data_IF_945266924661
#
_entry.id   IF_945266924661
#
_cell.length_a   1.000
_cell.length_b   1.000
_cell.length_c   1.000
_cell.angle_alpha   90.00
_cell.angle_beta   90.00
_cell.angle_gamma   90.00
#
_symmetry.space_group_name_H-M   'P 1'
#
loop_
_entity.id
_entity.type
_entity.pdbx_description
1 polymer ?
#
# COMPACT_ATOMS: atom_id res chain seq x y z
N UNK A 1 11.89 -13.33 -33.42
CA UNK A 1 11.35 -14.47 -33.41
C UNK A 1 10.53 -14.10 -31.85
N UNK A 2 8.62 -13.98 -32.68
CA UNK A 2 7.89 -14.06 -31.24
C UNK A 2 7.70 -13.46 -30.04
N UNK A 3 7.41 -12.15 -30.04
CA UNK A 3 7.05 -11.59 -28.53
C UNK A 3 6.04 -10.98 -29.00
N UNK A 4 4.92 -11.76 -29.45
CA UNK A 4 3.95 -11.97 -29.21
C UNK A 4 3.45 -12.66 -27.71
N UNK A 5 3.55 -11.99 -26.33
CA UNK A 5 3.46 -12.30 -25.33
C UNK A 5 2.77 -11.42 -24.18
N UNK A 6 1.20 -12.23 -24.25
CA UNK A 6 0.56 -11.76 -22.97
C UNK A 6 -0.35 -10.81 -22.61
N UNK A 7 -0.49 -9.31 -23.42
CA UNK A 7 -1.20 -8.27 -23.41
C UNK A 7 -2.76 -8.67 -22.73
N UNK A 8 -2.74 -8.56 -21.35
CA UNK A 8 -3.96 -8.42 -20.39
C UNK A 8 -4.98 -7.05 -20.88
N UNK A 9 -5.93 -7.57 -20.76
CA UNK A 9 -6.60 -6.12 -20.98
C UNK A 9 -7.89 -6.09 -19.58
N UNK A 10 -7.91 -5.36 -19.32
CA UNK A 10 -9.12 -4.44 -18.08
C UNK A 10 -9.73 -3.76 -18.24
N UNK A 11 -10.74 -3.77 -17.31
CA UNK A 11 -11.72 -2.05 -18.08
C UNK A 11 -11.63 -1.27 -16.33
N UNK A 12 -12.16 -0.19 -16.39
CA UNK A 12 -12.72 0.50 -15.53
C UNK A 12 -11.48 0.80 -15.12
N UNK A 13 -11.52 1.99 -13.88
CA UNK A 13 -10.64 2.71 -12.68
C UNK A 13 -10.08 1.55 -11.28
N UNK A 14 -11.30 0.55 -10.85
CA UNK A 14 -10.95 -0.03 -9.70
C UNK A 14 -9.42 -0.53 -9.45
N UNK A 15 -9.25 -1.02 -8.91
CA UNK A 15 -7.78 -1.77 -8.02
C UNK A 15 -6.73 -1.14 -9.39
N UNK A 16 -6.28 -0.20 -9.59
CA UNK A 16 -5.22 0.48 -10.55
C UNK A 16 -4.44 0.39 -9.89
N UNK A 17 -4.00 1.05 -8.76
CA UNK A 17 -2.38 0.29 -8.38
C UNK A 17 -2.19 -1.31 -8.62
N UNK A 18 -2.61 -1.28 -8.05
CA UNK A 18 -2.89 -3.58 -7.53
C UNK A 18 -2.77 -3.82 -9.12
N UNK A 19 -3.10 -3.77 -10.04
CA UNK A 19 -3.11 -4.43 -11.52
C UNK A 19 -1.53 -3.78 -12.27
N UNK A 20 -1.13 -2.98 -12.15
CA UNK A 20 -0.14 -2.24 -12.07
C UNK A 20 1.36 -3.06 -12.03
N UNK A 21 1.40 -2.91 -10.03
CA UNK A 21 1.70 -3.91 -9.35
C UNK A 21 2.08 -5.35 -9.90
N UNK A 22 1.07 -5.77 -9.97
CA UNK A 22 0.87 -7.16 -10.26
C UNK A 22 1.57 -7.63 -11.80
N UNK A 23 0.91 -6.56 -12.62
CA UNK A 23 1.96 -5.97 -14.46
C UNK A 23 3.54 -6.52 -13.97
N UNK A 24 4.02 -5.80 -13.07
CA UNK A 24 5.31 -5.14 -13.17
C UNK A 24 5.71 -6.70 -12.33
N UNK A 25 5.42 -7.54 -11.17
CA UNK A 25 5.85 -8.56 -10.84
C UNK A 25 6.01 -9.32 -11.43
N UNK A 26 4.71 -9.95 -12.21
CA UNK A 26 4.41 -10.85 -13.33
C UNK A 26 5.26 -10.95 -14.49
N UNK A 27 6.04 -9.48 -14.71
CA UNK A 27 6.31 -8.91 -16.15
C UNK A 27 5.35 -9.21 -17.30
N UNK A 28 3.57 -9.17 -16.71
CA UNK A 28 3.08 -9.09 -17.95
C UNK A 28 2.52 -7.71 -18.49
N UNK A 29 2.33 -7.36 -20.03
CA UNK A 29 1.72 -6.30 -20.33
C UNK A 29 0.63 -6.02 -20.26
N UNK A 30 0.19 -5.06 -19.63
CA UNK A 30 -1.76 -4.70 -19.17
C UNK A 30 -2.02 -3.37 -20.01
N UNK A 31 -3.23 -3.61 -20.22
CA UNK A 31 -3.77 -2.01 -20.84
C UNK A 31 -5.48 -2.10 -20.11
N UNK A 32 -5.56 -0.56 -19.35
CA UNK A 32 -6.56 -0.45 -18.83
C UNK A 32 -7.30 0.22 -19.29
N UNK A 33 -8.50 0.04 -20.31
CA UNK A 33 -9.41 0.73 -20.98
C UNK A 33 -10.72 1.01 -20.09
N UNK A 34 -11.30 2.24 -20.52
CA UNK A 34 -12.71 2.97 -19.91
C UNK A 34 -12.28 3.52 -18.63
N UNK A 35 -11.29 3.99 -18.10
CA UNK A 35 -11.23 4.62 -17.22
C UNK A 35 -12.08 6.09 -16.81
N UNK A 36 -13.15 5.65 -15.65
CA UNK A 36 -14.03 6.85 -15.80
C UNK A 36 -14.70 7.20 -16.98
N UNK A 37 -15.05 6.46 -18.12
CA UNK A 37 -15.58 7.14 -19.44
C UNK A 37 -16.75 7.93 -19.50
N UNK A 38 -17.61 7.00 -18.47
CA UNK A 38 -18.82 7.81 -17.67
C UNK A 38 -18.76 8.91 -16.96
N UNK A 39 -18.15 8.99 -16.40
CA UNK A 39 -18.19 10.42 -15.51
C UNK A 39 -17.75 11.66 -15.99
N UNK A 40 -18.12 13.16 -15.42
CA UNK A 40 -18.48 14.17 -16.10
C UNK A 40 -16.96 14.67 -16.51
N UNK A 41 -16.10 13.95 -15.47
CA UNK A 41 -14.35 14.13 -15.40
C UNK A 41 -13.70 12.81 -16.05
N UNK A 42 -13.50 12.63 -17.64
CA UNK A 42 -13.29 11.13 -17.80
C UNK A 42 -11.74 11.40 -17.78
N UNK A 43 -11.49 9.43 -17.14
CA UNK A 43 -9.87 9.10 -17.79
C UNK A 43 -9.37 8.95 -16.44
N UNK A 44 -8.01 8.98 -16.25
CA UNK A 44 -6.99 9.31 -15.45
C UNK A 44 -7.02 10.83 -14.65
N UNK A 45 -6.90 10.58 -12.92
CA UNK A 45 -7.40 11.52 -12.17
C UNK A 45 -5.34 12.01 -11.64
N UNK A 46 -5.29 13.16 -11.54
CA UNK A 46 -3.62 13.47 -11.15
C UNK A 46 -2.93 12.78 -10.21
N UNK A 47 -3.46 12.04 -9.61
CA UNK A 47 -3.26 11.56 -8.64
C UNK A 47 -2.36 9.96 -9.17
N UNK A 48 -3.32 9.62 -10.02
CA UNK A 48 -2.86 7.92 -10.72
C UNK A 48 -1.65 8.55 -11.96
N UNK A 49 -1.56 9.89 -12.63
CA UNK A 49 -0.42 10.07 -13.49
C UNK A 49 0.25 10.14 -12.38
N UNK A 50 0.55 11.09 -11.23
CA UNK A 50 1.82 11.03 -10.19
C UNK A 50 2.12 9.64 -9.77
N UNK A 51 0.79 8.52 -9.56
CA UNK A 51 1.68 7.25 -8.88
C UNK A 51 2.09 6.60 -10.72
N UNK A 52 1.97 7.10 -11.47
CA UNK A 52 2.57 6.15 -13.06
C UNK A 52 4.08 6.70 -13.03
N UNK A 53 4.04 8.03 -12.84
CA UNK A 53 5.75 8.89 -13.14
C UNK A 53 6.09 7.94 -11.72
N UNK A 54 5.86 7.51 -10.52
CA UNK A 54 6.36 7.12 -9.36
C UNK A 54 6.95 5.82 -10.07
N UNK A 55 6.45 5.02 -10.39
CA UNK A 55 6.54 3.67 -11.30
C UNK A 55 7.53 3.94 -12.36
N UNK A 56 7.99 4.92 -13.16
CA UNK A 56 8.70 4.94 -13.95
C UNK A 56 10.42 5.33 -13.05
N UNK A 57 10.34 5.95 -12.37
CA UNK A 57 11.71 6.20 -11.60
C UNK A 57 11.59 4.93 -10.74
N UNK A 58 10.91 4.32 -10.04
CA UNK A 58 11.34 3.02 -9.56
C UNK A 58 11.80 1.25 -10.62
N UNK A 59 11.22 2.19 -11.59
CA UNK A 59 11.67 0.65 -12.78
C UNK A 59 12.49 1.58 -14.03
N UNK A 60 13.44 -0.04 -14.80
CA UNK A 60 14.13 0.58 -15.85
C UNK A 60 13.61 -0.04 -16.92
N UNK A 61 13.20 0.65 -18.03
CA UNK A 61 12.46 0.17 -19.44
C UNK A 61 11.34 -0.07 -19.32
N UNK A 62 10.71 0.32 -18.41
CA UNK A 62 8.93 0.54 -17.86
C UNK A 62 8.67 1.63 -19.21
N UNK A 63 7.61 1.01 -19.97
CA UNK A 63 7.10 1.89 -21.18
C UNK A 63 5.76 1.97 -20.78
N UNK A 64 5.38 3.27 -20.46
CA UNK A 64 3.67 3.95 -20.37
C UNK A 64 3.05 4.73 -21.15
N UNK A 65 1.93 4.05 -21.86
CA UNK A 65 1.40 4.88 -22.96
C UNK A 65 0.34 5.44 -22.62
N UNK A 66 -0.59 6.80 -22.25
CA UNK A 66 -2.00 7.22 -22.25
C UNK A 66 -2.45 7.71 -23.50
N UNK A 67 -3.43 6.89 -23.38
CA UNK A 67 -4.33 7.96 -24.49
C UNK A 67 -4.71 9.51 -24.40
N UNK A 68 -4.63 10.04 -25.99
CA UNK A 68 -5.23 11.58 -25.36
C UNK A 68 -6.58 11.73 -24.12
N UNK A 69 -7.27 11.43 -24.36
CA UNK A 69 -8.23 11.27 -23.28
C UNK A 69 -8.15 10.67 -21.72
N UNK A 70 -7.08 10.17 -21.78
CA UNK A 70 -6.34 9.36 -20.16
C UNK A 70 -7.55 8.39 -20.25
N UNK A 71 -8.56 8.06 -21.24
CA UNK A 71 -9.35 6.74 -20.65
C UNK A 71 -8.75 5.26 -20.72
N UNK A 72 -8.06 5.55 -21.67
CA UNK A 72 -7.40 4.17 -21.12
C UNK A 72 -5.77 4.09 -21.15
N UNK A 73 -5.23 3.34 -20.74
CA UNK A 73 -3.03 3.18 -20.76
C UNK A 73 -3.06 1.68 -20.83
N UNK A 74 -1.69 1.74 -21.40
CA UNK A 74 -0.96 0.51 -21.68
C UNK A 74 0.08 0.75 -20.92
N UNK A 75 0.71 -0.21 -20.05
CA UNK A 75 1.57 -0.57 -19.46
C UNK A 75 2.32 -1.60 -19.82
N UNK A 76 3.65 -1.42 -20.27
CA UNK A 76 4.32 -2.40 -20.34
C UNK A 76 5.62 -2.33 -19.33
N UNK A 77 6.07 -3.30 -18.21
CA UNK A 77 6.26 -3.23 -17.48
C UNK A 77 7.88 -3.78 -17.47
N UNK A 78 8.66 -2.95 -16.86
CA UNK A 78 10.74 -3.08 -16.87
C UNK A 78 10.87 -3.92 -15.63
N UNK A 79 12.08 -3.71 -15.54
CA UNK A 79 12.90 -4.15 -14.73
C UNK A 79 12.96 -3.27 -13.10
N UNK A 80 12.57 -3.83 -11.66
CA UNK A 80 12.51 -2.76 -11.07
C UNK A 80 14.00 -2.91 -10.52
N UNK A 81 14.41 -1.74 -10.47
CA UNK A 81 15.58 -1.21 -10.03
C UNK A 81 16.25 -0.50 -8.77
N UNK A 82 15.15 -0.07 -8.27
CA UNK A 82 15.44 0.40 -6.76
C UNK A 82 15.82 1.69 -6.89
N UNK A 83 16.93 1.57 -5.75
CA UNK A 83 17.98 2.81 -5.41
C UNK A 83 17.22 4.19 -4.73
N UNK A 84 18.05 4.67 -4.91
CA UNK A 84 17.47 6.54 -4.29
C UNK A 84 16.29 7.00 -5.17
N UNK A 85 14.96 6.87 -4.76
CA UNK A 85 14.09 7.66 -5.61
C UNK A 85 13.62 8.78 -4.59
N UNK A 86 13.17 10.10 -5.35
CA UNK A 86 12.84 11.09 -4.64
C UNK A 86 11.42 11.17 -5.62
N UNK A 87 10.53 11.33 -4.83
CA UNK A 87 8.78 11.73 -5.85
C UNK A 87 7.80 12.65 -4.74
N UNK A 88 7.49 13.63 -5.26
CA UNK A 88 6.50 14.65 -5.10
C UNK A 88 4.71 13.64 -4.84
N UNK A 89 4.36 13.62 -4.05
CA UNK A 89 2.90 13.11 -4.15
C UNK A 89 1.78 14.28 -4.45
N UNK A 90 1.09 13.81 -5.64
CA UNK A 90 -0.16 14.83 -5.53
C UNK A 90 -1.15 15.07 -4.18
N UNK A 91 -1.55 16.30 -4.13
CA UNK A 91 -2.05 16.84 -2.83
C UNK A 91 -3.76 16.18 -2.73
N UNK A 92 -3.87 15.22 -3.58
CA UNK A 92 -4.83 14.86 -4.11
C UNK A 92 -5.41 13.43 -3.00
N UNK A 93 -4.13 12.61 -2.46
CA UNK A 93 -4.14 11.43 -2.05
C UNK A 93 -2.78 11.51 -1.08
N UNK A 94 -3.09 11.02 0.26
CA UNK A 94 -2.06 11.18 1.03
C UNK A 94 -0.83 10.61 0.84
N UNK A 95 0.31 10.74 0.90
CA UNK A 95 1.47 9.26 0.77
C UNK A 95 1.17 8.17 0.99
N UNK A 96 0.55 7.84 1.91
CA UNK A 96 0.53 5.79 2.38
C UNK A 96 -0.39 5.60 0.92
N UNK A 97 -0.88 6.16 0.28
CA UNK A 97 -1.57 5.60 -1.38
C UNK A 97 -0.31 5.70 -2.30
N UNK A 98 0.77 6.14 -2.25
CA UNK A 98 2.03 5.48 -3.13
C UNK A 98 3.00 4.68 -2.24
N UNK A 99 2.97 4.90 -0.86
CA UNK A 99 4.07 4.07 -0.49
C UNK A 99 3.85 2.85 -0.42
N UNK A 100 2.15 1.99 -0.26
CA UNK A 100 1.95 1.20 -0.15
C UNK A 100 1.92 0.20 -0.99
N UNK A 101 1.44 0.66 -2.24
CA UNK A 101 2.12 -0.67 -3.70
C UNK A 101 3.90 -0.48 -3.30
N UNK A 102 4.56 0.57 -3.23
CA UNK A 102 6.32 0.87 -3.08
C UNK A 102 7.04 -0.59 -2.42
N UNK A 103 5.82 -0.33 -0.99
CA UNK A 103 6.41 -1.62 -0.18
C UNK A 103 6.08 -3.08 -0.50
N UNK A 104 5.23 -3.15 -1.36
CA UNK A 104 5.07 -4.49 -1.57
C UNK A 104 6.42 -4.84 -3.16
N UNK A 105 6.89 -3.54 -3.31
CA UNK A 105 7.41 -3.83 -5.02
C UNK A 105 9.07 -4.59 -4.24
N UNK A 106 9.56 -3.17 -3.15
CA UNK A 106 10.52 -3.10 -3.00
C UNK A 106 11.50 -4.35 -2.04
N UNK A 107 10.84 -5.41 -1.82
CA UNK A 107 12.04 -6.45 -1.64
C UNK A 107 11.90 -7.06 -3.01
N UNK A 108 12.01 -6.92 -3.83
CA UNK A 108 12.21 -7.54 -5.46
C UNK A 108 12.88 -6.80 -6.52
N UNK A 109 13.46 -5.44 -5.51
CA UNK A 109 14.52 -4.51 -6.62
C UNK A 109 16.24 -5.09 -6.40
N UNK A 110 16.15 -4.97 -7.71
CA UNK A 110 18.08 -5.29 -7.73
C UNK A 110 18.77 -4.42 -6.65
N UNK A 111 18.64 -3.31 -6.59
CA UNK A 111 19.24 -2.32 -5.51
C UNK A 111 18.80 -2.03 -4.48
N UNK A 112 18.92 -1.70 -2.82
CA UNK A 112 18.88 -1.45 -1.49
C UNK A 112 17.82 0.21 -1.90
N UNK A 113 16.34 -0.37 -1.71
CA UNK A 113 15.00 0.73 -1.78
C UNK A 113 15.08 1.94 -1.12
N UNK A 114 15.51 2.94 -1.38
CA UNK A 114 15.50 4.64 -0.60
C UNK A 114 14.45 5.32 -0.88
N UNK A 115 13.71 5.62 -0.94
CA UNK A 115 12.47 6.13 -1.28
C UNK A 115 11.92 7.24 -0.52
N UNK A 116 12.71 8.68 -1.10
CA UNK A 116 11.58 9.49 -0.29
C UNK A 116 10.31 10.10 -0.84
N UNK A 117 9.41 10.14 -0.03
CA UNK A 117 8.21 10.86 -0.36
C UNK A 117 7.83 11.85 0.14
N UNK A 118 7.78 12.97 -0.71
CA UNK A 118 6.91 14.21 -0.26
C UNK A 118 5.52 14.45 -0.08
N UNK A 119 4.58 14.90 0.19
CA UNK A 119 3.07 15.50 0.27
C UNK A 119 2.53 15.06 2.02
N UNK A 120 1.05 14.89 1.73
CA UNK A 120 -0.25 14.92 2.78
C UNK A 120 0.23 13.20 3.47
N UNK A 121 0.79 13.27 4.82
CA UNK A 121 1.06 12.31 5.72
C UNK A 121 -0.40 11.89 6.28
N UNK A 122 -1.33 12.75 6.30
CA UNK A 122 -2.36 12.03 7.29
C UNK A 122 -3.83 12.06 6.60
N UNK A 123 -4.10 11.51 5.28
CA UNK A 123 -5.22 11.53 4.47
C UNK A 123 -5.15 9.81 3.90
N UNK A 124 -6.25 9.07 4.46
CA UNK A 124 -7.09 7.72 4.12
C UNK A 124 -5.74 6.61 4.39
N UNK A 125 -5.24 6.06 5.88
CA UNK A 125 -3.87 5.37 5.26
C UNK A 125 -3.06 6.15 5.92
N UNK A 126 -2.95 6.26 7.11
CA UNK A 126 -1.77 7.04 8.05
C UNK A 126 -0.29 6.19 7.76
N UNK A 127 0.54 6.72 7.67
CA UNK A 127 1.88 6.41 7.18
C UNK A 127 2.51 5.59 8.82
N UNK A 128 1.57 6.09 9.74
CA UNK A 128 2.30 6.01 11.43
C UNK A 128 1.14 4.43 11.49
N UNK A 129 0.72 3.83 10.35
CA UNK A 129 -0.42 2.74 10.46
C UNK A 129 0.52 1.77 9.67
N UNK A 130 1.02 2.40 8.46
CA UNK A 130 2.18 1.69 7.40
C UNK A 130 3.25 1.09 8.64
N UNK A 131 3.86 1.85 9.25
CA UNK A 131 4.93 1.74 10.13
C UNK A 131 4.78 0.69 10.98
N UNK A 132 3.66 0.79 11.53
CA UNK A 132 3.15 -0.34 12.93
C UNK A 132 2.75 -1.50 12.27
N UNK A 133 2.20 -1.72 11.44
CA UNK A 133 1.02 -2.92 11.02
C UNK A 133 1.41 -3.28 9.69
N UNK A 134 1.74 -2.56 8.60
CA UNK A 134 2.34 -3.29 7.26
C UNK A 134 3.89 -3.22 7.29
N UNK A 135 4.62 -2.72 8.04
CA UNK A 135 5.95 -3.45 8.00
C UNK A 135 6.38 -4.32 8.95
N UNK A 136 5.23 -4.51 10.27
CA UNK A 136 5.76 -6.19 10.86
C UNK A 136 4.98 -7.27 10.20
N UNK A 137 4.48 -7.09 9.07
CA UNK A 137 4.19 -8.20 7.89
C UNK A 137 5.14 -8.47 7.35
N UNK A 138 5.99 -7.45 6.66
CA UNK A 138 6.89 -7.43 5.74
C UNK A 138 8.53 -8.31 6.60
N UNK A 139 8.62 -7.76 8.12
CA UNK A 139 9.39 -8.64 9.35
C UNK A 139 8.70 -10.21 9.26
N UNK A 140 7.92 -10.65 9.21
CA UNK A 140 7.30 -11.68 9.56
C UNK A 140 7.82 -12.99 8.04
N UNK A 141 7.68 -12.00 6.78
CA UNK A 141 8.59 -12.73 5.90
C UNK A 141 9.89 -12.76 5.32
N UNK A 142 10.50 -12.53 6.84
CA UNK A 142 11.94 -12.46 6.70
C UNK A 142 12.69 -11.37 6.25
N UNK A 143 12.16 -9.86 6.06
CA UNK A 143 12.54 -8.44 5.95
C UNK A 143 12.81 -7.55 7.03
N UNK A 144 13.56 -8.35 7.92
CA UNK A 144 14.29 -7.72 9.24
C UNK A 144 15.35 -6.48 9.49
N UNK A 145 16.23 -6.92 8.44
CA UNK A 145 17.28 -5.96 8.84
C UNK A 145 17.29 -4.92 8.11
N UNK A 146 17.37 -3.63 8.32
CA UNK A 146 17.79 -2.43 7.45
C UNK A 146 16.10 -2.27 6.93
N UNK A 147 15.15 -2.43 7.49
CA UNK A 147 13.86 -2.32 6.80
C UNK A 147 13.50 -1.03 7.84
N UNK A 148 13.31 0.06 7.42
CA UNK A 148 12.95 1.64 8.19
C UNK A 148 11.74 2.26 7.36
N UNK A 149 11.13 3.15 8.09
CA UNK A 149 10.19 4.27 7.78
C UNK A 149 10.38 5.13 8.62
N UNK A 150 11.10 6.45 7.79
CA UNK A 150 11.33 7.50 9.24
C UNK A 150 10.33 8.51 8.70
N UNK A 151 9.54 9.09 9.35
CA UNK A 151 8.51 10.52 9.53
C UNK A 151 9.68 11.65 9.37
N UNK A 152 10.10 12.12 8.70
CA UNK A 152 11.10 13.25 8.63
C UNK A 152 9.99 14.52 9.17
N UNK A 153 9.27 14.77 8.27
CA UNK A 153 8.19 16.17 8.47
C UNK A 153 6.37 15.25 8.49
N UNK A 154 6.01 15.99 8.84
CA UNK A 154 4.28 15.76 8.54
C UNK A 154 3.55 16.93 8.04
N UNK A 155 2.90 16.44 7.14
CA UNK A 155 2.20 17.44 6.01
C UNK A 155 0.51 17.15 6.30
N UNK A 156 -0.10 18.17 6.75
CA UNK A 156 -1.84 17.97 6.70
C UNK A 156 -2.35 18.58 5.32
N UNK A 157 -3.46 18.22 4.70
CA UNK A 157 -4.11 18.59 3.77
C UNK A 157 -4.60 20.27 4.61
N UNK A 158 -4.49 21.00 3.18
CA UNK A 158 -4.55 21.43 1.97
C UNK A 158 -2.84 21.07 1.24
N UNK A 159 -2.20 22.00 1.71
CA UNK A 159 -0.27 22.27 1.36
C UNK A 159 0.06 21.00 1.95
N UNK A 160 0.26 20.21 2.59
CA UNK A 160 1.10 18.67 2.58
C UNK A 160 2.07 19.69 3.08
N UNK A 161 2.77 18.87 2.43
CA UNK A 161 4.82 19.31 3.26
C UNK A 161 5.11 18.30 3.87
N UNK A 162 4.24 17.51 4.20
CA UNK A 162 5.35 16.01 5.22
C UNK A 162 6.19 15.40 3.78
N UNK A 163 7.34 14.93 4.66
CA UNK A 163 8.22 14.03 4.23
C UNK A 163 8.52 12.61 5.31
N UNK A 164 8.49 11.98 4.10
CA UNK A 164 8.70 10.30 4.64
C UNK A 164 10.19 9.41 3.89
N UNK A 165 10.93 8.94 4.41
CA UNK A 165 11.54 8.16 4.18
C UNK A 165 11.49 6.69 3.98
N UNK A 166 11.80 5.72 3.59
CA UNK A 166 11.34 4.19 3.37
C UNK A 166 12.80 3.89 2.84
N UNK A 167 12.99 2.75 3.55
CA UNK A 167 14.59 1.93 3.17
C UNK A 167 14.15 0.46 3.34
N UNK A 168 14.42 -0.33 2.34
CA UNK A 168 14.52 -1.29 2.77
C UNK A 168 15.49 -2.38 2.00
N UNK A 169 15.85 -2.99 2.43
CA UNK A 169 17.39 -4.40 2.06
C UNK A 169 16.31 -4.53 0.61
N UNK A 170 17.65 -5.30 -0.09
CA UNK A 170 17.22 -6.35 -0.98
C UNK A 170 17.15 -7.82 -0.35
N UNK A 171 16.42 -8.66 -0.41
CA UNK A 171 15.97 -9.87 0.08
C UNK A 171 15.73 -10.82 -0.95
N UNK A 172 16.91 -12.10 -0.74
CA UNK A 172 17.19 -13.37 -1.21
C UNK A 172 15.74 -14.34 -2.23
N UNK A 173 15.14 -14.49 -0.75
CA UNK A 173 14.05 -15.59 -0.74
C UNK A 173 13.07 -14.92 0.42
N UNK A 174 11.89 -14.87 0.26
CA UNK A 174 11.22 -14.48 1.44
C UNK A 174 10.68 -16.26 2.44
N UNK A 175 10.77 -15.69 3.75
CA UNK A 175 10.44 -16.66 4.21
C UNK A 175 8.93 -17.54 4.43
N UNK A 176 8.36 -18.54 3.97
CA UNK A 176 7.42 -18.80 3.89
C UNK A 176 6.36 -18.53 5.69
N UNK A 177 5.25 -18.17 5.38
CA UNK A 177 4.24 -17.90 6.19
C UNK A 177 3.90 -18.76 7.21
N UNK A 178 3.98 -18.74 8.80
CA UNK A 178 3.07 -19.72 9.63
C UNK A 178 2.15 -19.04 10.17
N UNK A 179 0.96 -18.20 10.27
CA UNK A 179 -0.05 -17.20 11.23
C UNK A 179 -0.89 -17.43 11.44
N UNK A 180 -1.28 -18.68 11.83
CA UNK A 180 -2.79 -19.68 12.00
C UNK A 180 -3.27 -18.77 13.45
N UNK A 181 -2.57 -18.40 13.91
CA UNK A 181 -3.49 -18.88 15.90
C UNK A 181 -3.04 -16.94 15.78
N UNK A 182 -4.55 -16.38 16.20
CA UNK A 182 -4.94 -14.79 16.47
C UNK A 182 -4.25 -14.48 17.80
N UNK A 183 -3.97 -15.43 18.70
CA UNK A 183 -4.21 -15.18 20.03
C UNK A 183 -5.32 -14.39 20.74
N UNK A 184 -5.30 -13.99 21.81
CA UNK A 184 -6.19 -12.48 23.00
C UNK A 184 -5.60 -11.84 22.38
N UNK A 185 -6.36 -10.55 22.35
CA UNK A 185 -5.83 -9.26 22.21
C UNK A 185 -5.32 -8.71 23.78
N UNK A 186 -3.93 -8.38 23.89
CA UNK A 186 -2.78 -8.29 24.39
C UNK A 186 -3.03 -6.88 25.14
N UNK A 187 -3.32 -5.60 24.11
CA UNK A 187 -3.24 -4.21 24.51
C UNK A 187 -3.73 -3.68 23.27
N UNK A 188 -4.50 -2.46 23.73
CA UNK A 188 -4.34 -1.43 22.37
C UNK A 188 -3.85 -0.31 22.77
N UNK A 189 -3.25 0.27 21.21
CA UNK A 189 -2.12 1.26 21.59
C UNK A 189 -2.83 2.00 20.44
N UNK A 190 -2.97 3.89 20.62
CA UNK A 190 -3.42 4.74 19.66
C UNK A 190 -2.57 5.98 19.16
N UNK A 191 -2.54 6.51 18.11
CA UNK A 191 -1.59 7.57 17.69
C UNK A 191 -2.84 8.69 17.96
N UNK A 192 -2.42 9.80 18.27
CA UNK A 192 -3.40 10.74 17.63
C UNK A 192 -2.34 11.52 16.37
N UNK A 193 -2.87 11.87 15.70
CA UNK A 193 -2.16 12.59 14.96
C UNK A 193 -2.95 14.26 14.48
N UNK A 194 -1.76 15.53 14.23
CA UNK A 194 -1.98 16.58 14.10
C UNK A 194 -3.13 17.00 13.06
N UNK A 195 -4.31 17.51 13.21
CA UNK A 195 -5.26 17.59 12.38
C UNK A 195 -6.44 16.33 12.45
N UNK A 196 -6.84 16.22 13.88
CA UNK A 196 -8.24 15.28 14.37
C UNK A 196 -8.16 13.99 13.86
N UNK A 197 -7.17 13.28 13.26
CA UNK A 197 -6.83 11.67 12.99
C UNK A 197 -6.69 10.71 14.15
N UNK A 198 -7.42 9.87 14.47
CA UNK A 198 -6.80 8.82 15.56
C UNK A 198 -6.78 7.49 14.50
N UNK A 199 -5.80 6.83 14.96
CA UNK A 199 -5.10 5.26 14.67
C UNK A 199 -5.39 4.72 15.77
N UNK A 200 -6.08 3.68 16.03
CA UNK A 200 -5.70 2.33 16.74
C UNK A 200 -5.05 1.12 15.95
N UNK A 201 -4.46 0.51 17.18
CA UNK A 201 -3.84 -0.74 16.91
C UNK A 201 -3.68 -2.03 18.06
N UNK A 202 -4.64 -2.56 18.07
CA UNK A 202 -4.56 -3.69 18.77
C UNK A 202 -3.62 -4.84 18.63
N UNK A 203 -2.76 -5.65 19.61
CA UNK A 203 -1.79 -6.39 19.29
C UNK A 203 -2.24 -7.16 20.04
N UNK A 204 -2.18 -8.60 20.07
CA UNK A 204 -2.59 -9.89 20.02
C UNK A 204 -1.29 -10.54 20.91
N UNK A 205 -1.61 -11.57 21.94
CA UNK A 205 0.00 -12.49 22.34
C UNK A 205 0.64 -13.36 21.69
N UNK A 206 0.01 -13.23 20.14
CA UNK A 206 0.57 -13.88 18.98
C UNK A 206 1.52 -12.93 18.02
N UNK A 207 1.35 -11.86 18.45
CA UNK A 207 1.88 -10.60 18.03
C UNK A 207 0.74 -10.08 16.42
N UNK A 208 -0.25 -10.55 16.29
CA UNK A 208 -1.40 -10.29 15.38
C UNK A 208 -1.60 -8.49 15.49
N UNK A 209 -1.50 -7.90 14.47
CA UNK A 209 -1.93 -6.56 14.59
C UNK A 209 -3.07 -6.26 13.79
N UNK A 210 -3.79 -5.83 14.62
CA UNK A 210 -5.46 -5.54 13.76
C UNK A 210 -5.59 -3.65 14.29
N UNK A 211 -5.88 -3.23 13.28
CA UNK A 211 -5.81 -1.92 12.79
C UNK A 211 -7.01 -0.82 12.30
N UNK A 212 -7.55 0.40 13.07
CA UNK A 212 -8.06 1.27 12.24
C UNK A 212 -7.95 2.57 12.49
N UNK A 213 -8.26 3.58 11.51
CA UNK A 213 -7.98 4.92 11.37
C UNK A 213 -9.44 5.49 11.23
N UNK A 214 -9.83 7.16 11.62
CA UNK A 214 -10.05 7.80 11.42
C UNK A 214 -9.83 8.87 11.50
N UNK A 215 -10.23 9.96 10.28
CA UNK A 215 -9.46 11.19 10.28
C UNK A 215 -11.13 11.97 10.28
N UNK A 216 -10.99 13.40 11.15
CA UNK A 216 -12.00 14.05 11.15
C UNK A 216 -12.57 14.92 10.02
N UNK A 217 -13.77 15.15 10.05
CA UNK A 217 -14.58 15.44 8.70
C UNK A 217 -14.78 16.79 9.93
N UNK A 218 -14.95 18.15 8.86
CA UNK A 218 -15.87 19.46 9.05
C UNK A 218 -17.13 19.44 10.42
N UNK A 219 -16.60 19.53 11.54
CA UNK A 219 -17.99 19.48 12.68
C UNK A 219 -17.49 18.61 13.30
N UNK A 220 -16.58 17.61 13.32
CA UNK A 220 -16.37 16.33 14.13
C UNK A 220 -15.71 16.68 15.31
N UNK A 221 -16.10 16.06 16.85
CA UNK A 221 -15.89 16.21 17.98
C UNK A 221 -14.41 15.07 17.96
N UNK A 222 -13.68 15.50 18.65
CA UNK A 222 -12.35 14.23 19.40
C UNK A 222 -13.08 13.56 20.35
N UNK A 223 -14.06 13.46 20.57
CA UNK A 223 -15.31 12.41 21.53
C UNK A 223 -15.55 11.77 20.28
N UNK A 224 -16.48 12.29 19.66
CA UNK A 224 -16.97 11.25 17.63
C UNK A 224 -15.82 10.50 16.91
N UNK A 225 -14.80 11.46 16.68
CA UNK A 225 -13.75 10.34 16.09
C UNK A 225 -12.82 9.19 17.12
N UNK A 226 -13.11 9.69 18.31
CA UNK A 226 -12.65 8.51 18.96
C UNK A 226 -13.29 7.36 19.60
N UNK A 227 -14.66 7.46 19.38
CA UNK A 227 -15.52 6.40 19.48
C UNK A 227 -15.96 6.16 18.37
N UNK A 228 -15.72 6.64 17.05
CA UNK A 228 -16.20 6.03 15.67
C UNK A 228 -14.38 4.97 15.31
N UNK A 229 -13.29 5.60 15.78
CA UNK A 229 -12.30 4.65 15.55
C UNK A 229 -12.04 3.59 16.42
N UNK A 230 -12.47 3.49 17.48
CA UNK A 230 -12.97 2.22 18.62
C UNK A 230 -13.78 1.48 18.20
N UNK A 231 -15.30 1.79 17.46
CA UNK A 231 -16.40 1.00 16.74
C UNK A 231 -15.64 0.02 15.77
N UNK A 232 -15.07 0.59 14.75
CA UNK A 232 -14.25 0.38 14.06
C UNK A 232 -13.22 -0.70 14.14
N UNK A 233 -12.24 -0.56 15.36
CA UNK A 233 -10.99 -1.22 15.58
C UNK A 233 -12.24 -2.51 15.92
N UNK A 234 -13.01 -2.62 17.17
CA UNK A 234 -14.02 -3.84 17.47
C UNK A 234 -14.28 -4.27 16.26
N UNK A 235 -15.19 -3.78 15.30
CA UNK A 235 -15.69 -5.00 14.10
C UNK A 235 -14.59 -4.97 13.48
N UNK A 236 -13.28 -4.63 13.58
CA UNK A 236 -12.11 -5.76 12.85
C UNK A 236 -11.63 -7.12 13.37
N UNK A 237 -11.52 -6.44 14.78
CA UNK A 237 -11.52 -7.69 16.31
C UNK A 237 -12.17 -8.52 15.95
N UNK A 238 -14.16 -8.48 15.87
CA UNK A 238 -15.00 -9.03 15.40
C UNK A 238 -15.02 -9.96 14.55
N UNK A 239 -13.98 -9.47 13.33
CA UNK A 239 -13.98 -10.04 12.30
C UNK A 239 -12.69 -11.88 11.85
N UNK A 240 -11.80 -11.33 12.78
CA UNK A 240 -11.04 -12.31 13.38
C UNK A 240 -10.01 -12.41 12.41
N UNK A 241 -9.30 -13.70 12.74
CA UNK A 241 -8.18 -14.02 11.89
C UNK A 241 -6.45 -12.66 12.52
N UNK A 242 -5.59 -13.55 12.27
CA UNK A 242 -4.49 -12.67 12.43
C UNK A 242 -3.64 -11.60 11.35
N UNK A 243 -4.23 -11.04 10.42
CA UNK A 243 -4.02 -10.30 9.32
C UNK A 243 -5.27 -9.25 9.52
N UNK A 244 -5.11 -7.89 9.49
CA UNK A 244 -6.65 -7.02 9.25
C UNK A 244 -6.81 -6.95 7.73
N UNK A 245 -7.94 -5.95 7.51
CA UNK A 245 -8.52 -6.16 6.27
C UNK A 245 -7.69 -5.05 5.05
N UNK A 246 -6.93 -4.30 5.81
CA UNK A 246 -5.78 -3.80 5.09
C UNK A 246 -4.70 -4.29 4.61
N UNK A 247 -4.31 -4.84 5.42
CA UNK A 247 -2.75 -5.99 5.27
C UNK A 247 -2.72 -7.15 4.32
N UNK A 248 -4.16 -7.53 4.19
CA UNK A 248 -4.06 -9.06 3.33
C UNK A 248 -3.95 -8.93 2.18
N UNK A 249 -4.06 -8.17 1.12
CA UNK A 249 -3.94 -8.21 -0.11
C UNK A 249 -2.40 -8.59 -0.27
N UNK A 250 -1.51 -7.53 0.98
CA UNK A 250 -0.09 -7.43 0.72
C UNK A 250 0.00 -8.83 1.21
N UNK A 251 -0.31 -9.48 2.43
CA UNK A 251 0.67 -10.93 3.01
C UNK A 251 -0.08 -11.49 1.62
N UNK A 252 -1.24 -11.81 0.75
CA UNK A 252 -1.28 -12.41 0.17
C UNK A 252 -0.73 -12.36 -0.91
N UNK A 253 -0.15 -11.46 -1.28
CA UNK A 253 0.76 -10.99 -2.94
C UNK A 253 2.13 -12.12 -2.30
N UNK A 254 2.47 -11.43 -0.97
CA UNK A 254 4.04 -12.07 -0.42
C UNK A 254 3.98 -13.84 -0.24
N UNK A 255 3.26 -14.36 0.01
CA UNK A 255 2.59 -15.32 -0.35
C UNK A 255 2.88 -15.86 -1.82
N UNK A 256 1.81 -15.55 -2.38
CA UNK A 256 2.56 -16.12 -3.71
C UNK A 256 3.53 -15.75 -4.52
N UNK A 257 4.74 -14.85 -4.04
CA UNK A 257 6.13 -14.68 -4.41
C UNK A 257 7.08 -15.03 -3.72
N UNK A 258 6.85 -15.81 -2.21
CA UNK A 258 7.18 -16.91 -1.58
C UNK A 258 8.08 -17.59 -2.24
N UNK A 259 8.89 -18.41 -1.81
CA UNK A 259 9.41 -19.74 -1.56
C UNK A 259 8.39 -20.87 -2.48
N UNK A 260 8.62 -21.97 -3.20
CA UNK A 260 7.95 -23.29 -3.14
C UNK A 260 7.88 -23.72 -2.08
N UNK A 261 7.14 -23.53 -1.12
CA UNK A 261 6.94 -24.06 0.29
C UNK A 261 5.26 -23.43 0.66
N UNK A 262 4.80 -23.92 1.77
CA UNK A 262 3.19 -24.44 1.88
C UNK A 262 3.43 -23.15 3.12
N UNK A 263 2.87 -22.16 2.43
CA UNK A 263 2.52 -20.98 3.79
C UNK A 263 1.29 -21.03 4.20
N UNK A 264 0.75 -20.86 5.46
CA UNK A 264 -0.52 -21.36 6.25
C UNK A 264 -1.08 -19.39 6.45
N UNK A 265 -1.62 -18.64 6.71
CA UNK A 265 -2.30 -18.01 6.87
C UNK A 265 -3.92 -17.81 7.77
N UNK A 266 -4.13 -17.30 8.93
CA UNK A 266 -5.70 -17.33 9.47
C UNK A 266 -5.97 -15.81 9.04
N UNK A 267 -6.62 -15.59 8.32
CA UNK A 267 -7.33 -14.00 7.88
C UNK A 267 -9.16 -14.14 8.07
N UNK A 268 -9.34 -12.74 8.52
CA UNK A 268 -10.98 -12.54 8.82
C UNK A 268 -12.05 -12.72 7.48
N UNK A 269 -13.08 -12.17 7.33
CA UNK A 269 -13.88 -11.79 6.43
C UNK A 269 -12.93 -11.05 5.04
N UNK A 270 -12.55 -11.66 4.13
CA UNK A 270 -12.24 -11.21 3.41
C UNK A 270 -12.59 -9.65 2.48
N UNK A 271 -11.71 -8.88 2.35
CA UNK A 271 -12.15 -7.44 2.04
C UNK A 271 -12.35 -8.10 0.33
N UNK A 272 -12.87 -6.54 0.04
CA UNK A 272 -12.84 -6.69 -1.56
C UNK A 272 -11.50 -6.18 -2.61
N UNK A 273 -10.75 -6.24 -1.25
CA UNK A 273 -9.15 -5.31 -1.71
C UNK A 273 -8.40 -6.89 -1.27
N UNK A 274 -8.75 -7.59 -1.01
CA UNK A 274 -8.28 -9.08 -0.93
C UNK A 274 -8.08 -10.23 -1.95
#
# INVERSE_FOLDING_TARGET
MSGSGNLIKYSGHNYFRQRLILSLLSGKTVKIDKIRSDDDNPGLRDYEVSFLRLLEKVTNGSIIEISYTGTSVLYKPGIITGGKVFHECHVTRGIGYYLEPMIALAPFSKNPFNLTLTGITNENTDVDLIRTVILQQLKRFGIEEGLELKISKRGSPPLGGGEVNFQCPIVRSLKPLQFIDEGRIKRIRGIASPGFALSLVAESTTGALVSSETAANPGDTPEDIGKRTAQLLLSEIRKGGCVDSISQWLVLLLMVLGPEDVSKVKIGKLSAFS
#
